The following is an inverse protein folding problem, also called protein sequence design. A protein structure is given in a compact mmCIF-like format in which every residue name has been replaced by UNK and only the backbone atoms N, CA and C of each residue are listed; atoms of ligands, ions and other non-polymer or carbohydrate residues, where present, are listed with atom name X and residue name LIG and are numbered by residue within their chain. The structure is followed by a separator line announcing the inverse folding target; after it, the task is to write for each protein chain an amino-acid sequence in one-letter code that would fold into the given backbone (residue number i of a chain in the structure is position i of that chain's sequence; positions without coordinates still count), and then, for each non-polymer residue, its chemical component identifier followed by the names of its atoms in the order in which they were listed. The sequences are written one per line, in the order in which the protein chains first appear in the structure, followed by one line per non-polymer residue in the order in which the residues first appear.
data_IF_726576764094
#
_entry.id   IF_726576764094
#
_cell.length_a   1.000
_cell.length_b   1.000
_cell.length_c   1.000
_cell.angle_alpha   90.00
_cell.angle_beta   90.00
_cell.angle_gamma   90.00
#
_symmetry.space_group_name_H-M   'P 1'
#
loop_
_entity.id
_entity.type
_entity.pdbx_description
1 polymer ?
#
# COMPACT_ATOMS: atom_id res chain seq x y z
N UNK A 1 10.87 17.00 -30.77
CA UNK A 1 9.80 16.45 -31.25
C UNK A 1 9.82 15.34 -32.01
N UNK A 2 8.62 14.15 -31.13
CA UNK A 2 8.32 13.04 -32.13
C UNK A 2 6.76 12.64 -31.35
N UNK A 3 5.24 12.74 -31.45
CA UNK A 3 4.10 12.76 -30.94
C UNK A 3 3.83 11.49 -31.58
N UNK A 4 3.58 10.24 -30.55
CA UNK A 4 2.62 8.99 -30.86
C UNK A 4 1.54 8.87 -30.01
N UNK A 5 0.22 9.79 -30.50
CA UNK A 5 -0.86 8.89 -30.35
C UNK A 5 -1.62 8.03 -31.02
N UNK A 6 -1.84 7.01 -29.57
CA UNK A 6 -2.17 5.47 -30.00
C UNK A 6 -3.74 5.95 -29.46
N UNK A 7 -5.30 5.75 -30.38
CA UNK A 7 -6.27 5.37 -30.82
C UNK A 7 -6.82 4.46 -29.65
N UNK A 8 -7.76 5.75 -28.91
CA UNK A 8 -8.54 4.82 -28.02
C UNK A 8 -9.73 4.11 -29.11
N UNK A 9 -10.02 2.74 -28.36
CA UNK A 9 -10.89 2.00 -29.01
C UNK A 9 -12.28 1.51 -27.65
N UNK A 10 -12.81 2.53 -27.91
CA UNK A 10 -14.60 2.37 -27.16
C UNK A 10 -15.20 0.87 -27.73
N UNK A 11 -15.58 -0.05 -26.78
CA UNK A 11 -16.02 -0.77 -27.04
C UNK A 11 -17.06 -1.30 -25.91
N UNK A 12 -18.43 -0.24 -25.93
CA UNK A 12 -19.28 -1.15 -25.60
C UNK A 12 -20.11 -2.55 -26.29
N UNK A 13 -20.32 -2.82 -24.79
CA UNK A 13 -21.00 -4.06 -25.13
C UNK A 13 -22.36 -3.64 -24.10
N UNK A 14 -23.53 -3.37 -24.35
CA UNK A 14 -24.55 -3.58 -23.71
C UNK A 14 -25.50 -4.97 -23.64
N UNK A 15 -25.94 -5.60 -23.02
CA UNK A 15 -26.66 -6.31 -22.67
C UNK A 15 -27.05 -6.96 -21.47
N UNK A 16 -28.12 -6.84 -20.82
CA UNK A 16 -29.11 -7.54 -20.09
C UNK A 16 -29.53 -8.94 -19.99
N UNK A 17 -29.59 -8.98 -18.27
CA UNK A 17 -30.92 -9.77 -17.92
C UNK A 17 -30.85 -9.87 -16.51
N UNK A 18 -32.32 -9.31 -15.79
CA UNK A 18 -32.60 -9.47 -14.56
C UNK A 18 -33.34 -10.84 -13.95
N UNK A 19 -33.13 -11.65 -13.97
CA UNK A 19 -33.46 -12.89 -12.88
C UNK A 19 -34.72 -12.23 -11.80
N UNK A 20 -36.04 -11.83 -11.91
CA UNK A 20 -36.62 -12.00 -11.12
C UNK A 20 -37.37 -12.94 -11.10
N UNK A 21 -36.98 -13.81 -9.38
CA UNK A 21 -38.04 -15.00 -9.16
C UNK A 21 -38.95 -14.62 -8.36
N UNK A 22 -39.96 -14.84 -9.06
CA UNK A 22 -41.82 -14.40 -8.90
C UNK A 22 -41.83 -15.16 -7.45
N UNK A 23 -42.87 -14.22 -6.63
CA UNK A 23 -43.44 -14.60 -5.13
C UNK A 23 -44.82 -15.87 -5.77
N UNK A 24 -44.56 -17.12 -5.33
CA UNK A 24 -45.40 -17.70 -5.37
C UNK A 24 -46.26 -17.77 -4.30
N UNK A 25 -47.60 -16.84 -4.12
CA UNK A 25 -48.16 -17.01 -3.00
C UNK A 25 -49.61 -17.73 -3.12
N UNK A 26 -49.87 -18.58 -2.46
CA UNK A 26 -51.15 -19.27 -1.88
C UNK A 26 -51.01 -20.58 -1.21
N UNK A 27 -51.35 -20.98 -0.38
CA UNK A 27 -51.94 -22.08 0.56
C UNK A 27 -51.81 -21.86 2.50
N UNK A 28 -52.11 -21.27 2.90
CA UNK A 28 -52.49 -21.59 4.24
C UNK A 28 -53.59 -22.96 4.50
N UNK A 29 -54.52 -23.72 5.33
CA UNK A 29 -53.96 -23.26 6.88
C UNK A 29 -53.35 -24.18 7.62
N UNK A 30 -53.14 -23.51 9.00
CA UNK A 30 -53.90 -23.76 10.47
C UNK A 30 -52.77 -25.24 10.64
N UNK A 31 -51.34 -25.02 11.94
CA UNK A 31 -52.35 -25.04 13.21
C UNK A 31 -51.12 -24.83 14.30
N UNK A 32 -51.45 -24.26 15.13
CA UNK A 32 -50.85 -23.51 16.01
C UNK A 32 -49.81 -24.20 17.28
N UNK A 33 -48.44 -23.77 17.31
CA UNK A 33 -48.29 -23.85 18.62
C UNK A 33 -47.13 -22.83 18.65
N UNK A 34 -46.84 -22.35 20.00
CA UNK A 34 -46.57 -21.49 20.35
C UNK A 34 -45.10 -22.22 21.22
N UNK A 35 -43.31 -21.86 20.50
CA UNK A 35 -42.53 -21.65 21.72
C UNK A 35 -41.52 -20.86 21.19
N UNK A 36 -41.05 -20.41 22.16
CA UNK A 36 -39.87 -19.54 22.19
C UNK A 36 -38.38 -20.34 21.91
N UNK A 37 -37.61 -20.11 21.21
CA UNK A 37 -36.14 -19.71 21.76
C UNK A 37 -35.54 -19.19 20.48
N UNK A 38 -34.59 -18.34 20.89
CA UNK A 38 -33.35 -17.92 20.40
C UNK A 38 -32.44 -19.22 20.32
N UNK A 39 -32.08 -19.03 18.83
CA UNK A 39 -30.52 -19.67 18.77
C UNK A 39 -30.25 -19.28 17.35
N UNK A 40 -29.71 -17.91 17.27
CA UNK A 40 -28.74 -17.62 15.97
C UNK A 40 -27.77 -18.16 16.42
N UNK A 41 -27.50 -19.63 16.19
CA UNK A 41 -26.58 -20.42 16.38
C UNK A 41 -25.84 -20.64 15.23
N UNK A 42 -24.61 -19.50 14.09
CA UNK A 42 -24.44 -20.12 13.43
C UNK A 42 -23.30 -21.00 13.34
N UNK A 43 -23.50 -22.36 12.72
CA UNK A 43 -23.00 -23.32 12.72
C UNK A 43 -21.21 -24.03 12.41
N UNK A 44 -20.72 -23.58 13.37
CA UNK A 44 -19.25 -23.59 13.08
C UNK A 44 -19.06 -25.22 12.51
N UNK A 45 -18.99 -25.71 11.41
CA UNK A 45 -18.41 -26.54 10.56
C UNK A 45 -17.09 -26.50 11.21
N UNK A 46 -16.95 -27.81 12.07
CA UNK A 46 -16.01 -28.20 12.35
C UNK A 46 -14.77 -29.30 11.47
N UNK A 47 -14.16 -28.67 11.10
CA UNK A 47 -13.14 -29.13 9.79
C UNK A 47 -12.47 -30.38 10.33
N UNK A 48 -12.77 -31.42 9.27
CA UNK A 48 -12.04 -32.72 9.50
C UNK A 48 -10.47 -32.56 9.41
N UNK A 49 -9.69 -33.33 10.51
CA UNK A 49 -9.06 -34.17 10.06
C UNK A 49 -8.19 -34.07 8.72
N UNK A 50 -8.89 -35.10 7.62
CA UNK A 50 -8.41 -34.96 6.69
C UNK A 50 -8.93 -33.77 5.35
N UNK A 51 -10.15 -33.19 5.77
CA UNK A 51 -10.40 -32.20 4.88
C UNK A 51 -9.00 -30.65 5.87
N UNK A 52 -8.81 -30.77 6.44
CA UNK A 52 -7.62 -29.97 6.90
C UNK A 52 -6.27 -30.33 6.27
N UNK A 53 -6.20 -31.78 5.97
CA UNK A 53 -4.54 -31.96 5.94
C UNK A 53 -4.86 -31.71 3.83
N UNK A 54 -5.91 -31.94 3.26
CA UNK A 54 -6.36 -31.81 1.95
C UNK A 54 -5.90 -30.18 1.69
N UNK A 55 -7.04 -28.95 2.60
CA UNK A 55 -6.45 -27.32 2.66
C UNK A 55 -5.09 -27.26 2.87
N UNK A 56 -4.66 -27.78 3.91
CA UNK A 56 -2.86 -27.41 3.79
C UNK A 56 -2.35 -27.62 2.49
N UNK A 57 -2.74 -28.94 2.44
CA UNK A 57 -1.53 -29.28 0.60
C UNK A 57 -2.40 -28.65 -0.59
N UNK A 58 -3.28 -28.00 -0.13
CA UNK A 58 -3.80 -27.47 -1.73
C UNK A 58 -3.21 -25.75 -1.27
N UNK A 59 -3.20 -25.25 -0.52
CA UNK A 59 -3.11 -24.23 -0.24
C UNK A 59 -1.60 -23.77 0.32
N UNK A 60 -0.82 -24.65 0.66
CA UNK A 60 0.46 -24.75 1.30
C UNK A 60 1.54 -23.52 -0.08
N UNK A 61 1.61 -24.48 -1.32
CA UNK A 61 2.65 -23.44 -2.05
C UNK A 61 2.46 -21.79 -2.12
N UNK A 62 1.30 -21.55 -2.09
CA UNK A 62 0.47 -19.91 -1.88
C UNK A 62 1.30 -19.17 -0.68
N UNK A 63 0.68 -20.12 0.59
CA UNK A 63 0.96 -19.73 1.88
C UNK A 63 2.90 -19.42 1.88
N UNK A 64 3.45 -20.52 1.61
CA UNK A 64 4.60 -20.07 1.27
C UNK A 64 5.16 -19.11 0.34
N UNK A 65 4.81 -18.25 -0.58
CA UNK A 65 5.14 -17.35 -1.88
C UNK A 65 4.79 -16.15 -0.71
N UNK A 66 3.37 -16.20 0.15
CA UNK A 66 3.07 -15.08 1.09
C UNK A 66 4.14 -14.80 2.06
N UNK A 67 4.95 -16.03 2.49
CA UNK A 67 5.53 -15.45 3.47
C UNK A 67 6.93 -15.24 3.00
N UNK A 68 7.55 -15.44 2.17
CA UNK A 68 8.52 -14.76 0.91
C UNK A 68 8.32 -13.46 1.17
N UNK A 69 7.13 -13.04 0.38
CA UNK A 69 6.88 -11.33 0.23
C UNK A 69 6.68 -10.34 1.39
N UNK A 70 6.01 -11.84 2.65
CA UNK A 70 6.01 -10.91 3.50
C UNK A 70 7.70 -10.61 4.47
N UNK A 71 8.62 -11.12 3.90
CA UNK A 71 10.19 -11.15 4.47
C UNK A 71 10.71 -10.24 3.65
N UNK A 72 10.19 -10.23 2.62
CA UNK A 72 10.68 -9.08 1.27
C UNK A 72 9.90 -7.47 1.51
N UNK A 73 9.11 -6.91 2.32
CA UNK A 73 8.13 -6.72 2.67
C UNK A 73 8.91 -5.56 3.91
N UNK A 74 9.22 -6.74 4.89
CA UNK A 74 9.54 -6.36 6.45
C UNK A 74 10.92 -5.50 6.12
N UNK A 75 11.70 -6.19 5.54
CA UNK A 75 12.95 -5.55 4.78
C UNK A 75 12.86 -3.95 4.21
N UNK A 76 11.87 -3.93 2.87
CA UNK A 76 11.92 -2.77 2.98
C UNK A 76 11.02 -1.55 3.72
N UNK A 77 10.39 -2.33 4.93
CA UNK A 77 9.86 -1.18 5.48
C UNK A 77 11.04 -0.83 7.10
N UNK A 78 12.02 -1.70 7.09
CA UNK A 78 12.91 -1.47 7.76
C UNK A 78 13.68 -0.33 6.80
N UNK A 79 14.00 -0.39 5.93
CA UNK A 79 14.64 0.40 4.95
C UNK A 79 14.48 1.92 4.99
N UNK A 80 12.63 1.71 4.84
CA UNK A 80 11.80 2.73 4.63
C UNK A 80 12.13 3.87 6.30
N UNK A 81 12.15 3.19 7.09
CA UNK A 81 12.33 3.98 8.53
C UNK A 81 13.14 4.50 8.88
N UNK A 82 14.44 3.89 8.62
CA UNK A 82 15.84 4.32 8.60
C UNK A 82 16.05 5.50 7.80
N UNK A 83 15.60 5.18 6.61
CA UNK A 83 15.65 6.46 5.64
C UNK A 83 14.66 7.92 6.02
N UNK A 84 13.76 7.54 6.32
CA UNK A 84 12.91 8.42 7.70
C UNK A 84 13.29 9.11 8.52
N UNK A 85 14.02 8.35 9.17
CA UNK A 85 15.07 8.60 10.61
C UNK A 85 15.99 10.04 10.11
N UNK A 86 16.57 8.99 9.06
CA UNK A 86 18.00 10.11 8.22
C UNK A 86 17.47 11.87 7.85
N UNK A 87 16.52 11.15 6.99
CA UNK A 87 15.87 12.73 6.69
C UNK A 87 15.21 13.79 7.81
N UNK A 88 14.52 12.70 8.70
CA UNK A 88 14.12 13.74 9.80
C UNK A 88 15.44 14.34 11.10
N UNK A 89 16.47 13.87 11.23
CA UNK A 89 17.42 14.13 11.73
C UNK A 89 18.35 15.43 10.99
N UNK A 90 18.38 15.13 9.86
CA UNK A 90 19.06 16.26 8.58
C UNK A 90 18.37 17.20 8.60
N UNK A 91 16.72 17.55 8.56
CA UNK A 91 15.86 18.61 8.61
C UNK A 91 16.16 19.42 9.77
N UNK A 92 16.57 18.61 11.24
CA UNK A 92 16.46 18.97 12.13
C UNK A 92 17.83 19.59 12.43
N UNK A 93 19.15 19.38 11.88
CA UNK A 93 20.08 19.72 12.01
C UNK A 93 20.31 21.01 10.82
N UNK A 94 19.83 21.17 9.84
CA UNK A 94 19.45 22.19 9.02
C UNK A 94 18.38 23.94 9.43
N UNK A 95 17.82 22.94 10.50
CA UNK A 95 16.91 24.04 11.17
C UNK A 95 17.78 25.00 11.88
N UNK A 96 17.58 26.32 11.81
CA UNK A 96 18.51 27.80 12.12
C UNK A 96 19.59 27.63 11.72
N UNK A 97 20.47 27.34 10.39
CA UNK A 97 21.39 27.09 9.77
C UNK A 97 21.68 27.32 8.79
N UNK A 98 20.20 27.50 7.88
CA UNK A 98 19.90 28.70 7.11
C UNK A 98 19.31 29.62 6.85
N UNK A 99 19.85 30.24 6.07
CA UNK A 99 19.51 32.13 5.53
C UNK A 99 17.55 31.68 5.04
N UNK A 100 16.83 32.93 5.43
CA UNK A 100 15.41 33.11 4.56
C UNK A 100 15.70 32.55 3.24
N UNK A 101 16.54 33.14 2.03
CA UNK A 101 16.49 32.71 1.08
C UNK A 101 16.59 31.30 0.57
N UNK A 102 18.13 30.61 1.02
CA UNK A 102 18.09 29.33 1.44
C UNK A 102 17.15 28.35 2.09
N UNK A 103 16.51 28.94 3.40
CA UNK A 103 15.02 28.32 3.15
C UNK A 103 14.26 27.98 2.57
N UNK A 104 13.95 29.00 1.38
CA UNK A 104 12.78 29.29 0.34
C UNK A 104 13.10 28.53 -0.26
N UNK A 105 14.01 28.28 -0.92
CA UNK A 105 15.05 27.78 -1.95
C UNK A 105 14.83 26.01 -1.89
N UNK A 106 15.27 25.93 -0.57
CA UNK A 106 15.17 24.50 -0.10
C UNK A 106 13.78 24.08 0.07
N UNK A 107 12.78 24.80 0.30
CA UNK A 107 11.06 24.21 0.52
C UNK A 107 11.00 24.46 -1.09
N UNK A 108 10.89 24.99 -1.96
CA UNK A 108 10.96 25.22 -3.23
C UNK A 108 11.32 23.19 -3.60
N UNK A 109 12.24 23.07 -3.64
CA UNK A 109 13.17 22.29 -4.34
C UNK A 109 12.75 20.72 -3.47
N UNK A 110 12.19 20.80 -2.39
CA UNK A 110 11.77 19.57 -1.54
C UNK A 110 10.43 19.52 -1.76
N UNK A 111 9.28 20.77 -2.28
CA UNK A 111 7.88 20.73 -2.17
C UNK A 111 7.75 19.30 -3.52
N UNK A 112 8.03 19.46 -4.55
CA UNK A 112 7.35 18.33 -5.46
C UNK A 112 7.81 16.96 -5.31
N UNK A 113 8.97 16.72 -4.67
CA UNK A 113 9.30 15.60 -3.94
C UNK A 113 8.29 15.04 -2.57
N UNK A 114 8.18 15.67 -1.76
CA UNK A 114 6.97 15.86 -0.55
C UNK A 114 5.25 15.28 -0.77
N UNK A 115 4.84 16.28 -2.27
CA UNK A 115 3.50 15.52 -2.90
C UNK A 115 3.85 14.18 -3.42
N UNK A 116 5.19 13.73 -3.87
CA UNK A 116 4.90 12.32 -4.69
C UNK A 116 4.88 11.12 -3.42
N UNK A 117 5.97 12.17 -2.33
CA UNK A 117 5.73 10.81 -1.12
C UNK A 117 4.39 10.87 -0.78
N UNK A 118 3.57 12.03 -0.47
CA UNK A 118 2.27 11.88 0.10
C UNK A 118 1.47 10.98 -0.97
N UNK A 119 1.15 11.06 -2.53
CA UNK A 119 0.73 10.14 -3.23
C UNK A 119 0.63 8.63 -3.08
N UNK A 120 2.28 8.21 -2.98
CA UNK A 120 2.50 7.02 -2.55
C UNK A 120 2.29 6.21 -1.19
N UNK A 121 2.13 7.39 -0.60
CA UNK A 121 2.20 7.16 0.91
C UNK A 121 0.03 6.59 1.11
N UNK A 122 -0.06 7.52 -0.01
CA UNK A 122 -2.36 7.27 -0.29
C UNK A 122 -2.04 6.11 -0.99
N UNK A 123 -1.76 5.79 -1.77
CA UNK A 123 -1.72 4.13 -2.77
C UNK A 123 -1.31 3.12 -1.61
N UNK A 124 -0.40 3.36 -0.75
CA UNK A 124 0.04 2.10 -0.27
C UNK A 124 -0.85 1.91 1.16
N UNK A 125 -1.15 3.02 1.56
CA UNK A 125 -2.41 2.82 2.45
C UNK A 125 -3.45 2.18 2.20
N UNK A 126 -3.91 2.25 0.63
CA UNK A 126 -4.96 1.79 -0.01
C UNK A 126 -5.24 0.37 -0.21
N UNK A 127 -3.45 0.00 -0.64
CA UNK A 127 -3.43 -1.51 -0.96
C UNK A 127 -3.31 -1.95 0.68
N UNK A 128 -2.89 -1.07 1.31
CA UNK A 128 -3.12 -2.16 3.20
C UNK A 128 -4.87 -2.14 3.22
N UNK A 129 -5.38 -1.73 3.18
CA UNK A 129 -7.03 -1.66 3.54
C UNK A 129 -7.49 -2.99 2.94
N UNK A 130 -6.82 -2.88 1.23
CA UNK A 130 -7.33 -4.12 0.30
C UNK A 130 -6.39 -5.28 0.88
N UNK A 131 -5.23 -5.63 1.86
CA UNK A 131 -5.06 -6.38 2.23
C UNK A 131 -5.68 -7.20 3.41
N UNK A 132 -5.98 -5.95 4.10
CA UNK A 132 -6.79 -6.23 5.59
C UNK A 132 -8.54 -7.00 4.87
N UNK A 133 -8.94 -5.98 4.04
CA UNK A 133 -10.50 -6.88 3.46
C UNK A 133 -9.80 -8.41 3.08
N UNK A 134 -8.95 -9.02 1.96
CA UNK A 134 -8.17 -10.03 1.21
C UNK A 134 -8.27 -10.91 2.67
N UNK A 135 -7.18 -10.44 3.68
CA UNK A 135 -7.06 -11.12 4.86
C UNK A 135 -8.48 -11.81 5.73
N UNK A 136 -9.79 -10.83 5.50
CA UNK A 136 -10.89 -11.62 6.57
C UNK A 136 -11.75 -11.87 5.29
N UNK A 137 -11.70 -12.18 4.10
CA UNK A 137 -12.43 -13.09 2.74
C UNK A 137 -11.50 -14.22 3.48
N UNK A 138 -10.11 -14.61 3.23
CA UNK A 138 -9.68 -15.64 3.63
C UNK A 138 -9.70 -16.62 5.00
N UNK A 139 -10.22 -15.57 5.93
CA UNK A 139 -10.73 -15.80 7.54
C UNK A 139 -11.97 -16.53 6.94
N UNK A 140 -12.86 -15.84 6.36
CA UNK A 140 -14.50 -16.51 6.26
C UNK A 140 -14.44 -17.49 5.58
N UNK A 141 -13.53 -17.87 4.54
CA UNK A 141 -13.76 -18.83 3.64
C UNK A 141 -13.05 -20.43 4.54
N UNK A 142 -11.92 -19.95 5.28
CA UNK A 142 -11.57 -20.99 6.85
C UNK A 142 -12.67 -21.33 7.32
N UNK A 143 -13.64 -20.71 8.01
CA UNK A 143 -15.00 -20.83 8.87
C UNK A 143 -15.49 -21.71 7.95
N UNK A 144 -15.94 -21.46 6.37
CA UNK A 144 -16.69 -21.96 5.79
C UNK A 144 -16.47 -23.56 5.41
N UNK A 145 -15.00 -23.48 5.39
CA UNK A 145 -14.16 -24.82 4.56
C UNK A 145 -14.44 -24.30 3.36
N UNK A 146 -14.53 -23.77 2.47
CA UNK A 146 -14.47 -23.25 0.90
C UNK A 146 -12.71 -23.33 0.49
N UNK A 147 -12.44 -24.20 -0.23
CA UNK A 147 -11.04 -24.19 -0.43
C UNK A 147 -11.37 -23.26 -1.74
N UNK A 148 -11.97 -23.08 -2.90
CA UNK A 148 -11.99 -22.21 -3.83
C UNK A 148 -11.76 -20.97 -3.33
N UNK A 149 -12.93 -20.65 -2.44
CA UNK A 149 -12.97 -18.80 -2.18
C UNK A 149 -11.63 -18.70 -1.09
N UNK A 150 -10.81 -19.75 -0.18
CA UNK A 150 -9.66 -19.49 0.52
C UNK A 150 -8.47 -19.30 -0.74
N UNK A 151 -7.97 -20.18 -1.72
CA UNK A 151 -7.49 -20.17 -2.48
C UNK A 151 -7.28 -18.84 -3.82
N UNK A 152 -8.46 -18.58 -3.73
CA UNK A 152 -9.09 -16.85 -4.46
C UNK A 152 -8.49 -15.81 -3.66
N UNK A 153 -9.05 -15.59 -1.91
CA UNK A 153 -8.16 -14.74 -1.34
C UNK A 153 -6.97 -15.13 -1.45
N UNK A 154 -5.97 -15.61 -1.43
CA UNK A 154 -4.66 -15.98 -1.37
C UNK A 154 -4.13 -15.93 -2.46
N UNK A 155 -4.48 -15.53 -3.88
CA UNK A 155 -4.11 -14.90 -4.86
C UNK A 155 -4.29 -13.63 -4.93
N UNK A 156 -5.64 -12.79 -4.02
CA UNK A 156 -5.72 -11.45 -3.95
C UNK A 156 -4.94 -11.36 -3.00
N UNK A 157 -4.08 -11.80 -1.98
CA UNK A 157 -2.89 -11.15 -1.25
C UNK A 157 -1.87 -11.38 -2.03
N UNK A 158 -1.65 -11.82 -2.79
CA UNK A 158 -0.43 -12.04 -2.99
C UNK A 158 -0.27 -11.56 -4.23
N UNK A 159 -1.32 -10.97 -4.92
CA UNK A 159 -1.48 -9.95 -6.17
C UNK A 159 -1.01 -8.65 -5.29
N UNK A 160 -1.52 -8.12 -4.27
CA UNK A 160 -1.63 -6.74 -3.54
C UNK A 160 -0.74 -7.15 -2.93
N UNK A 161 0.34 -7.55 -2.43
CA UNK A 161 1.73 -7.62 -1.79
C UNK A 161 2.75 -7.72 -2.82
N UNK A 162 2.47 -8.01 -4.17
CA UNK A 162 3.32 -7.82 -5.04
C UNK A 162 3.09 -6.48 -5.48
N UNK A 163 2.02 -5.77 -5.62
CA UNK A 163 1.92 -4.31 -6.08
C UNK A 163 2.35 -3.71 -4.78
N UNK A 164 2.37 -4.08 -3.74
CA UNK A 164 2.85 -3.20 -2.43
C UNK A 164 4.38 -3.23 -2.62
N UNK A 165 4.79 -4.61 -3.40
CA UNK A 165 6.52 -4.77 -3.27
C UNK A 165 6.82 -3.85 -4.42
N UNK A 166 5.82 -3.71 -5.84
CA UNK A 166 6.25 -2.57 -6.39
C UNK A 166 6.22 -1.14 -6.02
N UNK A 167 5.60 -1.05 -5.27
CA UNK A 167 5.22 1.33 -4.68
C UNK A 167 5.94 1.03 -3.61
N UNK A 168 6.46 0.19 -2.93
CA UNK A 168 7.43 0.33 -1.20
C UNK A 168 8.85 0.99 -1.71
N UNK A 169 9.60 0.35 -2.85
CA UNK A 169 10.82 1.17 -3.36
C UNK A 169 10.54 2.37 -3.96
N UNK A 170 9.35 2.71 -4.90
CA UNK A 170 9.10 3.77 -5.43
C UNK A 170 9.52 5.20 -4.34
N UNK A 171 8.71 4.85 -2.98
CA UNK A 171 8.72 5.33 -2.12
C UNK A 171 9.92 5.44 -1.41
N UNK A 172 10.93 4.35 -1.20
CA UNK A 172 12.06 4.62 -0.60
C UNK A 172 13.35 5.51 -1.65
N UNK A 173 12.91 5.25 -2.98
CA UNK A 173 13.78 6.21 -4.14
C UNK A 173 13.36 7.93 -3.59
N UNK A 174 12.06 8.10 -3.56
CA UNK A 174 11.40 9.51 -3.22
C UNK A 174 12.33 10.09 -1.71
N UNK A 175 12.39 9.41 -1.36
CA UNK A 175 12.94 8.84 0.18
C UNK A 175 14.44 9.69 0.18
N UNK A 176 14.97 8.91 -0.57
CA UNK A 176 16.40 9.05 -0.73
C UNK A 176 16.45 10.32 -1.71
N UNK A 177 16.19 10.42 -2.99
CA UNK A 177 15.91 11.74 -3.39
C UNK A 177 15.83 12.95 -2.24
N UNK A 178 14.72 13.01 -1.60
CA UNK A 178 14.97 13.73 -0.47
C UNK A 178 16.35 14.58 0.44
N UNK A 179 16.82 12.79 0.59
CA UNK A 179 17.49 13.36 1.32
C UNK A 179 19.27 13.55 0.90
N UNK A 180 19.10 13.21 -0.43
CA UNK A 180 20.19 14.47 -1.39
C UNK A 180 20.25 15.82 -1.73
N UNK A 181 18.55 16.04 -1.70
CA UNK A 181 18.37 17.61 -1.03
C UNK A 181 18.58 18.15 -0.28
N UNK A 182 18.54 17.12 0.77
CA UNK A 182 19.03 18.07 2.28
C UNK A 182 20.14 18.14 2.46
N UNK A 183 20.95 16.81 1.94
CA UNK A 183 22.07 16.95 1.99
C UNK A 183 23.24 17.68 1.39
N UNK A 184 22.25 18.65 0.26
CA UNK A 184 23.42 19.17 -0.26
C UNK A 184 23.21 20.67 0.33
N UNK A 185 21.82 21.01 0.65
CA UNK A 185 21.59 22.22 1.19
C UNK A 185 21.85 22.18 2.57
N UNK A 186 22.87 21.02 3.40
CA UNK A 186 23.47 21.68 4.75
C UNK A 186 25.23 21.60 4.07
N UNK A 187 25.34 21.41 3.07
CA UNK A 187 27.12 21.52 2.12
C UNK A 187 26.48 22.97 2.08
N UNK A 188 25.76 23.64 1.28
CA UNK A 188 25.97 25.37 1.20
C UNK A 188 25.54 26.09 2.37
N UNK A 189 24.78 25.45 3.73
CA UNK A 189 24.95 26.09 4.62
C UNK A 189 25.87 25.84 5.67
N UNK A 190 26.96 25.07 5.39
CA UNK A 190 27.98 25.15 6.22
C UNK A 190 29.42 25.47 5.32
N UNK A 191 29.26 26.04 4.16
CA UNK A 191 30.44 26.68 3.60
C UNK A 191 30.51 28.53 4.10
N UNK A 192 32.04 28.43 4.38
CA UNK A 192 32.60 29.57 4.64
C UNK A 192 32.49 31.16 3.14
N UNK A 193 31.51 31.71 4.42
CA UNK A 193 31.49 33.09 2.95
C UNK A 193 33.41 33.69 2.73
N UNK A 194 34.02 33.56 2.10
CA UNK A 194 35.51 33.53 1.94
C UNK A 194 35.52 33.28 0.59
N UNK A 195 35.41 34.40 -0.57
CA UNK A 195 35.80 34.37 -1.34
C UNK A 195 35.59 36.25 -1.59
N UNK A 196 36.02 37.10 -1.03
CA UNK A 196 36.13 38.60 -0.95
C UNK A 196 37.47 38.62 -1.87
N UNK A 197 38.17 38.49 -2.76
CA UNK A 197 39.30 39.15 -3.27
C UNK A 197 39.81 40.31 -2.48
N UNK A 198 41.05 40.06 -2.53
CA UNK A 198 42.15 40.96 -1.33
C UNK A 198 42.24 41.97 -3.12
N UNK A 199 41.37 42.95 -3.45
CA UNK A 199 42.68 44.07 -4.19
C UNK A 199 43.92 44.23 -4.08
N UNK A 200 44.15 44.29 -5.45
CA UNK A 200 45.76 44.46 -5.51
C UNK A 200 45.93 45.92 -5.48
N UNK A 201 47.03 46.37 -4.66
CA UNK A 201 47.37 47.54 -4.19
C UNK A 201 48.34 48.12 -5.58
N UNK A 202 48.05 49.28 -6.12
CA UNK A 202 48.69 49.59 -7.25
C UNK A 202 50.38 49.93 -6.43
N UNK A 203 51.12 49.59 -7.28
CA UNK A 203 52.24 49.78 -6.73
C UNK A 203 52.75 51.36 -7.58
N UNK A 204 53.67 52.12 -6.69
CA UNK A 204 53.88 53.64 -6.89
C UNK A 204 55.27 53.30 -7.95
#
# INVERSE_FOLDING_TARGET
MKKWVSAITLSAVLLMTPAAFAADAASAPTTATADQTDTSATPQVKMTAEQRQAWKGALAPKLEQLKALNEQLKDLHSQLKTQQEGNKSLRQSLKGHLTKEQAQALHASTKANLEKQKTLHSDLKALQEQVKAARAALKAARSSVDITAASAALDQLISLKQQILTKTPELLQAKEELNQILTTAQSQATAPATAAAPTPAPAQ
#
